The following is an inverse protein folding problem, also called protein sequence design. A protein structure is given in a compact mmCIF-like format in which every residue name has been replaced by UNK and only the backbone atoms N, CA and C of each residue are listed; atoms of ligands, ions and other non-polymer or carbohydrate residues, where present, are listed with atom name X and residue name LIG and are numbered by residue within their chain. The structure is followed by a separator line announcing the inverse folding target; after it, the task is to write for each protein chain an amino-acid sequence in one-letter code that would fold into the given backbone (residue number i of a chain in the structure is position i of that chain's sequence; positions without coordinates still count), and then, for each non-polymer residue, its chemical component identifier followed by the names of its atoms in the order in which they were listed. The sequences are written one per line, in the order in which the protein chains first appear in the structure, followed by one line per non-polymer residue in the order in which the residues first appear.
data_IF_066591937359
#
_entry.id   IF_066591937359
#
_cell.length_a   1.000
_cell.length_b   1.000
_cell.length_c   1.000
_cell.angle_alpha   90.00
_cell.angle_beta   90.00
_cell.angle_gamma   90.00
#
_symmetry.space_group_name_H-M   'P 1'
#
loop_
_entity.id
_entity.type
_entity.pdbx_description
1 polymer ?
#
# COMPACT_ATOMS: atom_id res chain seq x y z
N UNK A 1 -19.75 4.27 3.86
CA UNK A 1 -18.65 5.31 3.41
C UNK A 1 -19.32 5.74 1.91
N UNK A 2 -20.27 7.06 1.39
CA UNK A 2 -20.24 7.27 0.48
C UNK A 2 -18.95 7.32 -0.49
N UNK A 3 -19.37 6.99 -1.66
CA UNK A 3 -18.11 7.22 -2.64
C UNK A 3 -17.72 8.71 -2.57
N UNK A 4 -16.40 9.09 -2.94
CA UNK A 4 -16.21 10.54 -3.22
C UNK A 4 -14.90 10.34 -4.27
N UNK A 5 -15.46 10.83 -4.92
CA UNK A 5 -15.05 10.78 -6.73
C UNK A 5 -13.15 11.70 -6.74
N UNK A 6 -13.33 12.46 -6.13
CA UNK A 6 -11.97 13.00 -5.30
C UNK A 6 -11.23 12.23 -5.19
N UNK A 7 -11.40 11.31 -4.09
CA UNK A 7 -10.46 9.98 -3.54
C UNK A 7 -10.19 8.79 -5.03
N UNK A 8 -11.32 8.44 -5.40
CA UNK A 8 -11.55 7.97 -6.41
C UNK A 8 -10.43 8.62 -7.78
N UNK A 9 -10.40 9.76 -8.14
CA UNK A 9 -9.36 10.12 -8.89
C UNK A 9 -7.61 10.45 -8.71
N UNK A 10 -7.82 10.25 -7.43
CA UNK A 10 -6.10 10.49 -6.62
C UNK A 10 -6.06 9.12 -6.97
N UNK A 11 -6.64 8.09 -6.49
CA UNK A 11 -5.81 6.77 -6.54
C UNK A 11 -5.85 5.69 -8.22
N UNK A 12 -6.47 7.05 -8.86
CA UNK A 12 -6.73 6.88 -10.73
C UNK A 12 -5.27 7.20 -10.67
N UNK A 13 -4.69 8.37 -10.39
CA UNK A 13 -4.00 8.87 -10.86
C UNK A 13 -2.00 8.08 -10.23
N UNK A 14 -2.21 7.67 -8.85
CA UNK A 14 -1.70 6.74 -8.35
C UNK A 14 -1.43 5.49 -8.83
N UNK A 15 -2.59 4.60 -9.33
CA UNK A 15 -2.04 3.74 -10.40
C UNK A 15 -1.31 4.01 -11.18
N UNK A 16 -1.88 5.44 -12.15
CA UNK A 16 -0.71 5.46 -13.70
C UNK A 16 0.54 5.61 -13.57
N UNK A 17 0.98 6.74 -11.90
CA UNK A 17 2.47 6.99 -11.29
C UNK A 17 3.03 5.24 -11.24
N UNK A 18 2.40 4.45 -10.60
CA UNK A 18 2.89 3.15 -10.63
C UNK A 18 3.38 2.51 -11.66
N UNK A 19 2.42 2.69 -12.96
CA UNK A 19 2.85 2.00 -14.31
C UNK A 19 3.92 3.13 -14.57
N UNK A 20 3.96 4.03 -14.51
CA UNK A 20 4.91 4.47 -15.43
C UNK A 20 6.40 4.24 -14.71
N UNK A 21 6.80 4.10 -13.22
CA UNK A 21 7.64 3.59 -12.84
C UNK A 21 8.00 2.78 -12.58
N UNK A 22 7.23 1.56 -13.33
CA UNK A 22 7.82 0.04 -13.78
C UNK A 22 7.94 0.31 -15.29
N UNK A 23 7.58 1.14 -16.25
CA UNK A 23 8.17 1.03 -17.45
C UNK A 23 9.07 2.04 -17.40
N UNK A 24 9.83 2.47 -16.82
CA UNK A 24 11.12 3.47 -16.76
C UNK A 24 12.17 2.61 -17.12
N UNK A 25 13.23 2.60 -17.78
CA UNK A 25 14.34 1.88 -17.48
C UNK A 25 15.18 2.85 -16.85
N UNK A 26 16.19 2.20 -16.16
CA UNK A 26 17.65 2.81 -15.29
C UNK A 26 18.63 3.87 -16.27
N UNK A 27 18.70 4.39 -16.03
CA UNK A 27 19.10 5.67 -16.94
C UNK A 27 20.63 6.61 -16.24
N UNK A 28 21.70 6.65 -16.59
CA UNK A 28 23.06 7.14 -15.79
C UNK A 28 22.86 8.46 -15.99
N UNK A 29 23.32 9.23 -15.08
CA UNK A 29 23.55 10.72 -15.00
C UNK A 29 24.75 11.32 -16.22
N UNK A 30 24.62 10.74 -17.11
CA UNK A 30 25.32 11.04 -18.54
C UNK A 30 24.44 12.55 -19.14
N UNK A 31 23.16 12.38 -19.30
CA UNK A 31 22.74 13.62 -20.14
C UNK A 31 21.86 14.33 -19.47
N UNK A 32 21.41 15.70 -19.79
CA UNK A 32 20.08 16.23 -19.38
C UNK A 32 19.37 15.67 -19.33
N UNK A 33 18.82 14.89 -20.53
CA UNK A 33 17.61 13.81 -21.06
C UNK A 33 17.82 13.04 -19.87
N UNK A 34 18.44 12.40 -19.21
CA UNK A 34 19.02 11.46 -18.37
C UNK A 34 18.39 12.15 -16.89
N UNK A 35 19.11 13.16 -16.91
CA UNK A 35 18.72 13.89 -15.31
C UNK A 35 17.12 14.23 -15.51
N UNK A 36 16.69 14.72 -16.31
CA UNK A 36 15.11 14.86 -16.69
C UNK A 36 14.01 13.78 -16.11
N UNK A 37 14.54 12.73 -16.58
CA UNK A 37 14.12 11.08 -16.76
C UNK A 37 14.25 10.84 -15.52
N UNK A 38 15.45 10.63 -14.49
CA UNK A 38 15.61 10.15 -13.06
C UNK A 38 14.66 11.34 -12.36
N UNK A 39 14.62 12.56 -12.57
CA UNK A 39 14.17 13.48 -11.50
C UNK A 39 12.42 13.32 -11.77
N UNK A 40 12.25 12.72 -12.92
CA UNK A 40 10.38 12.75 -13.46
C UNK A 40 10.13 11.12 -12.53
N UNK A 41 10.88 10.09 -12.74
CA UNK A 41 11.19 9.17 -11.68
C UNK A 41 10.83 9.45 -10.00
N UNK A 42 11.48 9.82 -9.78
CA UNK A 42 11.38 10.56 -8.51
C UNK A 42 9.82 11.21 -8.10
N UNK A 43 9.43 11.87 -8.89
CA UNK A 43 8.29 12.15 -8.63
C UNK A 43 7.20 11.11 -9.05
N UNK A 44 6.97 10.10 -9.47
CA UNK A 44 6.43 9.28 -10.07
C UNK A 44 6.14 8.25 -8.73
N UNK A 45 7.63 8.15 -7.79
CA UNK A 45 8.03 7.22 -6.80
C UNK A 45 7.19 7.54 -5.61
N UNK A 46 6.38 9.01 -6.04
CA UNK A 46 5.31 9.58 -4.88
C UNK A 46 3.84 8.51 -4.62
N UNK A 47 3.66 7.64 -5.88
CA UNK A 47 2.46 6.56 -5.83
C UNK A 47 2.22 5.85 -4.28
N UNK A 48 3.54 5.48 -3.86
CA UNK A 48 3.28 4.29 -3.07
C UNK A 48 2.74 5.39 -1.70
N UNK A 49 3.87 6.51 -1.26
CA UNK A 49 2.82 7.56 0.05
C UNK A 49 1.69 7.51 -0.36
N UNK A 50 1.38 8.11 -1.12
CA UNK A 50 -0.25 8.34 -1.59
C UNK A 50 -1.04 7.29 -1.39
N UNK A 51 -0.73 6.02 -1.77
CA UNK A 51 -1.61 4.58 -1.56
C UNK A 51 -1.70 4.69 0.10
N UNK A 52 -0.39 4.86 0.95
CA UNK A 52 -0.96 5.25 2.40
C UNK A 52 -1.63 5.95 3.23
N UNK A 53 -1.30 7.32 2.19
CA UNK A 53 -1.86 8.21 2.86
C UNK A 53 -3.46 8.66 2.40
N UNK A 54 -4.08 7.77 1.63
CA UNK A 54 -5.39 8.05 1.38
C UNK A 54 -6.27 6.82 1.85
N UNK A 55 -5.36 5.32 1.99
CA UNK A 55 -6.16 4.56 2.83
C UNK A 55 -5.86 4.39 4.47
N UNK A 56 -4.79 5.63 4.78
CA UNK A 56 -4.72 5.70 6.22
C UNK A 56 -5.71 6.85 6.86
N UNK A 57 -6.00 7.95 5.55
CA UNK A 57 -7.56 8.77 5.61
C UNK A 57 -8.56 8.08 6.37
N UNK A 58 -9.07 7.09 5.21
CA UNK A 58 -10.11 6.50 5.70
C UNK A 58 -10.02 6.06 6.62
N UNK A 59 -8.84 5.23 6.95
CA UNK A 59 -9.20 4.40 8.44
C UNK A 59 -9.12 4.92 9.64
N UNK A 60 -8.00 5.69 9.48
CA UNK A 60 -7.67 6.86 10.68
C UNK A 60 -9.11 7.32 10.97
N UNK A 61 -9.97 7.26 10.58
CA UNK A 61 -11.93 8.23 11.26
C UNK A 61 -12.45 6.77 11.65
N UNK A 62 -11.77 5.84 11.37
CA UNK A 62 -12.82 4.80 12.21
C UNK A 62 -12.35 4.48 13.83
N UNK A 63 -13.68 4.28 14.46
CA UNK A 63 -13.34 4.22 16.05
C UNK A 63 -13.56 2.63 16.45
N UNK A 64 -12.24 1.84 16.93
CA UNK A 64 -12.63 0.85 17.53
C UNK A 64 -12.81 1.05 18.99
N UNK A 65 -14.02 0.68 19.50
CA UNK A 65 -14.36 0.78 21.23
C UNK A 65 -13.66 -0.94 21.47
N UNK A 66 -14.12 -2.10 20.33
CA UNK A 66 -13.84 -3.35 21.24
C UNK A 66 -12.96 -4.20 20.30
N UNK A 67 -12.55 -5.29 20.75
CA UNK A 67 -11.32 -6.26 20.28
C UNK A 67 -12.38 -6.51 18.97
N UNK A 68 -13.72 -7.08 18.59
CA UNK A 68 -14.51 -7.88 17.59
C UNK A 68 -14.52 -7.13 16.13
N UNK A 69 -14.61 -5.69 16.76
CA UNK A 69 -14.58 -4.55 15.45
C UNK A 69 -13.06 -4.20 14.97
N UNK A 70 -12.28 -4.61 15.86
CA UNK A 70 -11.10 -4.68 14.94
C UNK A 70 -10.73 -5.80 13.98
N UNK A 71 -11.31 -6.79 14.33
CA UNK A 71 -11.07 -8.47 13.71
C UNK A 71 -11.92 -8.34 12.61
N UNK A 72 -13.55 -7.56 13.03
CA UNK A 72 -14.39 -7.58 12.01
C UNK A 72 -13.62 -6.58 10.48
N UNK A 73 -12.57 -5.89 10.90
CA UNK A 73 -11.98 -4.79 10.28
C UNK A 73 -11.15 -5.12 9.31
N UNK A 74 -9.72 -6.33 9.80
CA UNK A 74 -9.23 -7.01 9.44
C UNK A 74 -9.98 -8.22 8.32
N UNK A 75 -10.68 -8.61 8.96
CA UNK A 75 -11.56 -10.00 7.64
C UNK A 75 -11.64 -9.03 6.53
N UNK A 76 -12.23 -8.03 7.02
CA UNK A 76 -12.98 -7.47 5.85
C UNK A 76 -11.88 -6.70 4.85
N UNK A 77 -10.94 -6.24 4.99
CA UNK A 77 -10.43 -5.15 4.26
C UNK A 77 -8.66 -5.75 4.25
N UNK A 78 -8.18 -6.87 4.45
CA UNK A 78 -7.03 -7.76 4.37
C UNK A 78 -7.24 -8.34 3.35
N UNK A 79 -8.35 -9.11 3.02
CA UNK A 79 -8.37 -10.17 1.88
C UNK A 79 -8.58 -9.11 0.96
N UNK A 80 -9.39 -7.97 0.89
CA UNK A 80 -9.96 -6.93 -0.37
C UNK A 80 -8.14 -6.64 -1.03
N UNK A 81 -7.09 -6.28 -0.28
CA UNK A 81 -5.80 -6.19 -1.23
C UNK A 81 -4.71 -7.66 -1.15
N UNK A 82 -5.01 -8.47 -0.56
CA UNK A 82 -4.18 -9.10 -0.56
C UNK A 82 -4.11 -10.49 -1.23
N UNK A 83 -5.89 -10.95 -1.40
CA UNK A 83 -5.95 -11.87 -2.46
C UNK A 83 -6.12 -11.47 -3.70
N UNK A 84 -6.31 -10.46 -4.29
CA UNK A 84 -5.38 -10.05 -5.76
C UNK A 84 -3.71 -9.51 -5.68
N UNK A 85 -3.13 -9.50 -4.72
CA UNK A 85 -1.86 -10.20 -4.92
C UNK A 85 -1.36 -11.41 -4.97
N UNK A 86 -2.18 -12.48 -4.38
CA UNK A 86 -1.91 -13.62 -4.33
C UNK A 86 -1.94 -13.95 -4.93
N UNK A 87 -3.14 -13.58 -6.12
CA UNK A 87 -3.94 -14.31 -7.42
C UNK A 87 -2.33 -13.37 -8.93
N UNK A 88 -2.12 -12.37 -8.61
CA UNK A 88 -1.36 -11.89 -9.30
C UNK A 88 0.63 -12.20 -9.29
N UNK A 89 0.63 -12.96 -7.74
CA UNK A 89 2.17 -13.49 -8.07
C UNK A 89 2.09 -14.88 -8.11
N UNK A 90 1.20 -15.65 -8.85
CA UNK A 90 0.92 -16.77 -8.92
C UNK A 90 1.98 -16.82 -10.54
N UNK A 91 1.77 -16.35 -11.61
CA UNK A 91 2.53 -16.01 -12.70
C UNK A 91 4.19 -16.13 -12.07
N UNK A 92 4.54 -15.39 -11.62
CA UNK A 92 5.73 -14.66 -11.71
C UNK A 92 6.29 -16.51 -10.52
N UNK A 93 5.91 -16.79 -9.44
CA UNK A 93 6.41 -18.22 -9.02
C UNK A 93 6.16 -19.32 -9.99
N UNK A 94 5.19 -19.25 -10.89
CA UNK A 94 5.36 -20.41 -11.80
C UNK A 94 6.86 -20.23 -12.21
N UNK A 95 6.89 -18.71 -12.58
CA UNK A 95 8.40 -18.61 -13.99
C UNK A 95 9.76 -19.18 -12.85
N UNK A 96 9.47 -18.50 -11.71
CA UNK A 96 10.52 -18.71 -10.80
C UNK A 96 10.66 -19.99 -10.74
N UNK A 97 9.92 -21.42 -10.70
CA UNK A 97 10.37 -22.41 -10.34
C UNK A 97 10.54 -22.82 -11.56
N UNK A 98 10.19 -22.91 -13.20
CA UNK A 98 10.81 -23.20 -14.49
C UNK A 98 12.04 -22.77 -15.05
N UNK A 99 12.41 -21.57 -13.86
CA UNK A 99 13.73 -21.35 -13.67
C UNK A 99 15.04 -22.08 -13.24
N UNK A 100 14.10 -23.41 -12.46
CA UNK A 100 14.80 -23.90 -11.51
C UNK A 100 15.37 -23.24 -10.23
N UNK A 101 14.45 -22.20 -9.57
CA UNK A 101 14.91 -21.35 -8.40
C UNK A 101 14.58 -22.06 -7.40
N UNK A 102 14.62 -22.32 -5.91
CA UNK A 102 14.23 -22.62 -4.86
C UNK A 102 12.99 -22.29 -4.23
N UNK A 103 12.15 -23.77 -4.17
CA UNK A 103 11.15 -23.91 -3.99
C UNK A 103 10.72 -23.13 -2.78
N UNK A 104 11.24 -23.24 -1.70
CA UNK A 104 11.71 -22.62 -0.21
C UNK A 104 10.79 -21.25 -0.43
N UNK A 105 11.78 -20.60 -1.07
CA UNK A 105 12.27 -18.92 -0.82
C UNK A 105 11.08 -18.99 -2.11
N UNK A 106 11.05 -19.29 -2.88
CA UNK A 106 9.70 -18.66 -3.84
C UNK A 106 8.27 -18.87 -3.03
N UNK A 107 8.12 -19.55 -2.49
CA UNK A 107 7.13 -19.61 -1.58
C UNK A 107 6.74 -18.70 -0.63
N UNK A 108 8.20 -18.54 0.31
CA UNK A 108 8.48 -17.19 1.20
C UNK A 108 8.09 -15.59 0.32
N UNK A 109 8.52 -15.84 -1.11
CA UNK A 109 8.33 -14.61 -1.99
C UNK A 109 7.03 -14.41 -2.39
N UNK A 110 6.25 -15.34 -2.08
CA UNK A 110 4.55 -15.22 -2.55
C UNK A 110 3.84 -15.06 -1.58
N UNK A 111 3.86 -15.56 -0.22
CA UNK A 111 3.18 -15.35 0.54
C UNK A 111 3.50 -13.60 1.59
N UNK A 112 4.96 -13.33 1.40
CA UNK A 112 5.33 -11.73 1.77
C UNK A 112 5.59 -10.81 1.00
N UNK A 113 4.46 -11.07 -0.11
CA UNK A 113 4.55 -9.98 -1.32
C UNK A 113 5.76 -9.53 -1.65
N UNK A 114 6.74 -10.37 -2.14
CA UNK A 114 8.44 -10.22 -2.37
C UNK A 114 8.27 -10.21 -3.70
N UNK A 115 7.39 -10.30 -4.84
CA UNK A 115 7.53 -10.63 -5.88
C UNK A 115 7.36 -8.84 -6.53
N UNK A 116 7.91 -8.45 -7.65
CA UNK A 116 7.99 -7.05 -8.24
C UNK A 116 7.53 -5.84 -7.25
N UNK A 117 6.18 -5.12 -7.55
CA UNK A 117 5.68 -4.10 -7.33
C UNK A 117 5.03 -4.39 -5.98
N UNK A 118 4.71 -5.41 -5.25
CA UNK A 118 3.46 -5.85 -4.44
C UNK A 118 4.13 -5.79 -2.89
N UNK A 119 5.60 -5.15 -2.57
CA UNK A 119 5.47 -4.77 -1.45
C UNK A 119 4.85 -3.70 -0.51
N UNK A 120 4.63 -3.21 -1.16
CA UNK A 120 3.73 -1.67 -1.48
C UNK A 120 2.34 -2.39 -0.07
N UNK A 121 2.08 -3.74 -0.51
CA UNK A 121 0.81 -4.08 -0.10
C UNK A 121 0.67 -4.51 1.24
N UNK A 122 1.76 -5.67 1.18
CA UNK A 122 1.95 -5.88 2.77
C UNK A 122 2.61 -4.55 3.67
N UNK A 123 3.30 -3.30 3.14
CA UNK A 123 3.37 -2.42 3.84
C UNK A 123 1.60 -1.61 4.27
N UNK A 124 0.54 -1.94 3.26
CA UNK A 124 -0.63 -1.40 3.73
C UNK A 124 -1.31 -2.16 4.56
N UNK A 125 -0.63 -3.73 4.57
CA UNK A 125 -1.38 -4.03 5.68
C UNK A 125 -0.88 -4.19 7.14
N UNK A 126 0.41 -4.23 6.98
CA UNK A 126 1.17 -3.78 8.60
C UNK A 126 0.47 -2.61 8.72
N UNK A 127 -0.07 -1.28 7.82
CA UNK A 127 -0.49 -0.29 8.56
C UNK A 127 -1.85 -0.77 9.35
N UNK A 128 -2.55 -1.47 8.57
CA UNK A 128 -3.91 -2.02 9.12
C UNK A 128 -4.01 -2.71 10.37
N UNK A 129 -2.36 -3.69 10.51
CA UNK A 129 -2.24 -3.98 11.55
C UNK A 129 -2.25 -3.11 13.12
N UNK A 130 -1.32 -2.03 12.73
CA UNK A 130 -0.80 -1.43 13.82
C UNK A 130 -1.65 -0.08 14.17
N UNK A 131 -2.97 0.56 13.51
CA UNK A 131 -3.92 0.87 13.32
C UNK A 131 -4.63 1.18 14.94
N UNK A 132 -5.10 -0.40 15.41
CA UNK A 132 -5.65 -0.20 16.68
C UNK A 132 -4.65 -0.02 17.80
N UNK A 133 -3.72 -0.13 17.44
CA UNK A 133 -2.60 -0.30 18.75
C UNK A 133 -2.25 1.51 18.62
N UNK A 134 -2.06 1.94 17.48
CA UNK A 134 -2.22 3.47 17.62
C UNK A 134 -3.09 4.20 18.10
N UNK A 135 -4.18 3.92 17.70
CA UNK A 135 -5.86 4.69 18.42
C UNK A 135 -5.69 3.99 19.95
N UNK A 136 -5.18 2.93 20.29
CA UNK A 136 -5.49 2.34 21.82
C UNK A 136 -4.65 2.91 22.91
N UNK A 137 -3.26 3.10 22.15
CA UNK A 137 -1.90 3.97 23.09
C UNK A 137 -1.95 5.54 22.60
N UNK A 138 -2.24 5.66 21.41
CA UNK A 138 -1.63 7.09 21.06
C UNK A 138 -2.62 8.23 21.16
N UNK A 139 -4.21 7.71 20.41
CA UNK A 139 -5.29 8.46 20.42
C UNK A 139 -6.22 9.00 21.84
N UNK A 140 -5.97 7.83 22.82
CA UNK A 140 -6.40 7.44 24.05
C UNK A 140 -6.00 8.70 25.15
N UNK A 141 -4.87 9.29 25.30
CA UNK A 141 -4.37 10.33 25.95
C UNK A 141 -4.66 11.70 25.24
N UNK A 142 -4.88 11.31 24.08
CA UNK A 142 -4.85 12.84 22.88
C UNK A 142 -6.20 13.13 22.52
N UNK A 143 -7.22 12.77 22.45
CA UNK A 143 -8.27 13.20 22.84
C UNK A 143 -8.84 13.93 24.26
N UNK A 144 -7.56 14.46 24.58
CA UNK A 144 -7.66 15.76 25.45
C UNK A 144 -7.62 17.04 24.21
N UNK A 145 -7.63 16.88 23.12
CA UNK A 145 -7.62 17.74 21.64
C UNK A 145 -8.80 18.18 21.66
N UNK A 146 -9.77 18.84 22.56
CA UNK A 146 -10.80 19.77 21.95
C UNK A 146 -10.80 20.27 20.60
N UNK A 147 -10.55 19.66 19.56
CA UNK A 147 -11.26 19.77 18.21
C UNK A 147 -11.84 18.27 17.18
N UNK A 148 -13.15 18.76 17.23
CA UNK A 148 -14.20 18.13 15.96
C UNK A 148 -15.48 18.24 16.50
N UNK A 149 -15.90 18.85 17.52
CA UNK A 149 -17.28 19.24 17.82
C UNK A 149 -17.16 20.65 17.40
N UNK A 150 -18.79 20.96 16.44
CA UNK A 150 -18.93 22.41 16.05
C UNK A 150 -18.15 22.72 14.73
N UNK A 151 -18.57 22.17 13.19
CA UNK A 151 -19.62 22.62 12.38
C UNK A 151 -19.74 21.83 11.35
#
# INVERSE_FOLDING_TARGET
MQRNLYFDALRGIAIMMVVAIHTFYACEFESWLSICAISMREIFNMAVPMFLAISGFFIGRMVFEDKRQVFVFWKKQIPKVYIPVLFWSIPYFALAILEGQSILENVLLLFFCGYSIYYFIALIVQCYLLLPVIQKKMLNPVIGGEFFVYQ
#
